data_IF_984279687740
#
_entry.id   IF_984279687740
#
_cell.length_a   1.000
_cell.length_b   1.000
_cell.length_c   1.000
_cell.angle_alpha   90.00
_cell.angle_beta   90.00
_cell.angle_gamma   90.00
#
_symmetry.space_group_name_H-M   'P 1'
#
loop_
_entity.id
_entity.type
_entity.pdbx_description
1 polymer ?
#
# COMPACT_ATOMS: atom_id res chain seq x y z
N UNK A 1 21.52 31.01 2.63
CA UNK A 1 20.68 29.30 2.12
C UNK A 1 20.81 27.85 3.21
N UNK A 2 19.75 27.53 3.85
CA UNK A 2 18.95 26.56 4.06
C UNK A 2 19.41 25.42 3.34
N UNK A 3 20.01 24.36 3.56
CA UNK A 3 20.49 23.00 2.27
C UNK A 3 18.95 22.22 2.83
N UNK A 4 18.37 22.17 1.43
CA UNK A 4 17.16 21.43 1.13
C UNK A 4 17.28 20.15 2.15
N UNK A 5 16.17 19.61 2.67
CA UNK A 5 16.30 18.76 3.38
C UNK A 5 16.24 17.18 2.84
N UNK A 6 17.39 16.49 3.01
CA UNK A 6 17.60 15.39 2.57
C UNK A 6 16.65 14.19 1.81
N UNK A 7 16.44 14.33 0.73
CA UNK A 7 15.17 12.92 0.31
C UNK A 7 15.22 11.86 0.84
N UNK A 8 15.68 11.53 2.27
CA UNK A 8 15.74 10.37 3.19
C UNK A 8 15.07 9.76 3.89
N UNK A 9 13.62 11.07 3.66
CA UNK A 9 12.84 10.31 5.07
C UNK A 9 11.79 9.31 4.65
N UNK A 10 11.23 9.32 2.99
CA UNK A 10 10.54 7.95 2.98
C UNK A 10 11.64 6.39 2.37
N UNK A 11 12.83 6.90 2.41
CA UNK A 11 13.63 5.66 2.62
C UNK A 11 13.95 5.46 4.06
N UNK A 12 14.59 6.20 4.61
CA UNK A 12 14.82 5.56 6.18
C UNK A 12 13.67 4.14 7.02
N UNK A 13 12.41 4.09 6.75
CA UNK A 13 11.66 3.48 7.24
C UNK A 13 12.06 2.85 6.47
N UNK A 14 11.67 2.16 4.95
CA UNK A 14 12.27 0.92 4.24
C UNK A 14 13.66 0.22 4.81
N UNK A 15 14.58 1.12 5.22
CA UNK A 15 16.08 0.79 5.65
C UNK A 15 16.07 0.15 6.42
N UNK A 16 15.07 0.75 7.35
CA UNK A 16 14.87 0.34 9.05
C UNK A 16 14.57 -1.30 8.88
N UNK A 17 13.52 -1.98 7.69
CA UNK A 17 12.97 -2.81 7.68
C UNK A 17 13.28 -3.84 6.72
N UNK A 18 14.61 -3.53 5.72
CA UNK A 18 14.94 -4.22 4.74
C UNK A 18 15.80 -5.31 5.27
N UNK A 19 16.41 -5.28 6.61
CA UNK A 19 17.20 -6.39 6.49
C UNK A 19 15.99 -7.86 7.46
N UNK A 20 14.94 -7.11 7.94
CA UNK A 20 14.07 -8.30 8.95
C UNK A 20 12.86 -8.78 7.64
N UNK A 21 12.54 -7.59 6.14
CA UNK A 21 11.92 -8.45 4.95
C UNK A 21 13.05 -9.78 4.29
N UNK A 22 13.82 -9.47 4.58
CA UNK A 22 15.30 -10.38 3.52
C UNK A 22 14.98 -11.33 4.39
N UNK A 23 14.93 -11.55 5.65
CA UNK A 23 15.80 -12.46 6.97
C UNK A 23 14.44 -13.00 6.97
N UNK A 24 13.21 -12.64 7.05
CA UNK A 24 12.00 -13.26 7.13
C UNK A 24 11.23 -13.71 5.55
N UNK A 25 11.51 -13.35 4.80
CA UNK A 25 11.49 -13.75 3.35
C UNK A 25 9.86 -13.48 2.98
N UNK A 26 9.81 -11.62 3.95
CA UNK A 26 8.68 -11.03 3.71
C UNK A 26 8.51 -10.74 1.66
N UNK A 27 7.20 -10.99 1.16
CA UNK A 27 6.89 -10.48 -0.23
C UNK A 27 6.02 -9.85 0.10
N UNK A 28 5.25 -9.80 0.87
CA UNK A 28 3.80 -8.56 0.87
C UNK A 28 3.66 -7.77 2.05
N UNK A 29 3.87 -6.49 2.35
CA UNK A 29 3.57 -5.40 2.99
C UNK A 29 2.05 -4.57 2.70
N UNK A 30 1.59 -5.12 3.86
CA UNK A 30 -0.43 -4.62 4.01
C UNK A 30 -0.26 -3.51 5.09
N UNK A 31 -0.67 -2.27 4.62
CA UNK A 31 -0.95 -1.39 6.09
C UNK A 31 -2.25 -0.62 5.40
N UNK A 32 -3.10 0.27 6.52
CA UNK A 32 -4.52 0.79 6.31
C UNK A 32 -3.60 1.86 5.63
N UNK A 33 -4.37 2.90 4.83
CA UNK A 33 -4.76 4.21 4.11
C UNK A 33 -5.38 5.11 4.43
N UNK A 34 -4.74 6.18 5.19
CA UNK A 34 -5.73 7.34 5.55
C UNK A 34 -5.80 8.64 4.75
N UNK A 35 -4.59 9.56 4.82
CA UNK A 35 -4.02 10.52 4.33
C UNK A 35 -3.17 9.57 2.66
N UNK A 36 -2.79 8.98 2.62
CA UNK A 36 -1.37 8.40 1.99
C UNK A 36 -0.07 8.62 1.79
N UNK A 37 -0.13 9.55 2.83
CA UNK A 37 1.40 9.28 3.34
C UNK A 37 2.20 8.43 3.32
N UNK A 38 1.99 7.58 4.44
CA UNK A 38 2.80 6.71 4.43
C UNK A 38 2.84 5.30 3.53
N UNK A 39 1.77 5.33 2.59
CA UNK A 39 1.42 4.61 1.50
C UNK A 39 2.31 5.13 0.68
N UNK A 40 2.52 6.16 0.34
CA UNK A 40 3.26 6.96 -0.52
C UNK A 40 4.85 6.84 0.00
N UNK A 41 4.86 6.90 1.25
CA UNK A 41 6.99 6.31 1.37
C UNK A 41 7.20 5.11 1.43
N UNK A 42 5.86 4.26 2.15
CA UNK A 42 6.41 2.83 1.89
C UNK A 42 6.51 2.60 0.15
N UNK A 43 5.54 2.92 -0.79
CA UNK A 43 5.68 2.10 -1.55
C UNK A 43 6.65 2.64 -2.74
N UNK A 44 7.09 4.57 -2.77
CA UNK A 44 8.47 5.00 -3.36
C UNK A 44 9.74 4.27 -2.77
N UNK A 45 9.78 4.03 -1.13
CA UNK A 45 11.11 3.48 -0.47
C UNK A 45 11.63 2.09 -1.19
N UNK A 46 9.97 1.24 -0.87
CA UNK A 46 10.45 -0.08 -1.50
C UNK A 46 10.71 -0.02 -3.08
N UNK A 47 10.55 0.36 -3.77
CA UNK A 47 11.03 1.14 -5.33
C UNK A 47 12.48 0.93 -5.16
N UNK A 48 12.80 2.26 -4.32
CA UNK A 48 14.15 3.04 -4.41
C UNK A 48 15.54 2.05 -4.00
N UNK A 49 14.86 1.05 -2.78
CA UNK A 49 15.68 0.31 -2.25
C UNK A 49 15.89 -1.14 -3.23
N UNK A 50 15.09 -1.36 -3.92
CA UNK A 50 15.38 -2.96 -4.65
C UNK A 50 14.63 -3.57 -3.82
N UNK A 51 13.79 -3.60 -2.93
CA UNK A 51 13.20 -4.45 -1.64
C UNK A 51 12.53 -5.46 -3.17
N UNK A 52 11.28 -4.78 -3.80
CA UNK A 52 10.77 -5.35 -4.82
C UNK A 52 9.22 -6.32 -4.22
N UNK A 53 9.09 -6.20 -2.79
CA UNK A 53 7.89 -6.82 -2.27
C UNK A 53 6.77 -5.93 -2.48
N UNK A 54 5.07 -6.20 -2.86
CA UNK A 54 4.14 -6.22 -2.77
C UNK A 54 3.70 -5.19 -1.77
N UNK A 55 3.11 -4.16 -2.21
CA UNK A 55 3.00 -3.72 -1.62
C UNK A 55 1.27 -2.80 -1.45
N UNK A 56 0.73 -2.64 -0.47
CA UNK A 56 -0.85 -3.00 -0.10
C UNK A 56 -1.40 -1.89 0.43
N UNK A 57 -2.13 -1.14 0.13
CA UNK A 57 -2.59 -0.22 1.32
C UNK A 57 -4.59 0.16 1.10
N UNK A 58 -4.95 -0.24 2.26
CA UNK A 58 -6.14 -0.55 1.91
C UNK A 58 -6.86 1.26 3.29
N UNK A 59 -7.68 1.34 2.00
CA UNK A 59 -8.04 2.94 1.92
C UNK A 59 -9.56 3.31 3.11
N UNK A 60 -9.57 3.43 3.97
CA UNK A 60 -10.33 3.52 5.20
C UNK A 60 -11.49 4.65 4.85
N UNK A 61 -11.22 5.83 4.22
CA UNK A 61 -11.69 7.25 4.05
C UNK A 61 -12.31 7.61 2.63
N UNK A 62 -11.68 6.91 1.35
CA UNK A 62 -11.77 6.94 0.50
C UNK A 62 -11.74 5.94 -0.55
N UNK A 63 -12.16 6.11 -1.93
CA UNK A 63 -12.14 5.23 -2.63
C UNK A 63 -10.07 4.77 -3.08
N UNK A 64 -10.07 3.75 -3.93
CA UNK A 64 -8.39 3.31 -4.99
C UNK A 64 -8.22 4.73 -5.31
N UNK A 65 -9.11 5.21 -6.32
CA UNK A 65 -8.74 5.72 -7.60
C UNK A 65 -8.23 7.09 -6.48
N UNK A 66 -8.60 7.59 -5.70
CA UNK A 66 -8.47 8.69 -4.83
C UNK A 66 -6.96 8.63 -4.30
N UNK A 67 -7.04 7.48 -3.31
CA UNK A 67 -5.19 6.91 -3.27
C UNK A 67 -4.68 7.15 -4.15
N UNK A 68 -4.78 6.21 -5.62
CA UNK A 68 -3.36 6.26 -6.84
C UNK A 68 -3.50 7.18 -7.08
N UNK A 69 -3.91 8.42 -7.31
CA UNK A 69 -4.09 9.88 -7.56
C UNK A 69 -2.98 10.55 -6.61
N UNK A 70 -3.72 10.51 -5.14
CA UNK A 70 -2.55 10.72 -4.55
C UNK A 70 -1.14 10.74 -4.26
N UNK A 71 -1.26 9.20 -4.29
CA UNK A 71 0.24 9.05 -4.19
C UNK A 71 0.89 9.09 -5.47
N UNK A 72 0.81 8.97 -6.61
CA UNK A 72 1.37 9.74 -7.87
C UNK A 72 1.54 11.08 -7.83
N UNK A 73 0.38 12.11 -7.33
CA UNK A 73 1.03 13.75 -7.02
C UNK A 73 1.81 13.73 -6.35
N UNK A 74 2.25 12.59 -4.61
CA UNK A 74 3.09 12.97 -3.68
C UNK A 74 4.14 12.20 -4.47
N UNK A 75 4.47 10.85 -4.91
CA UNK A 75 5.74 10.70 -5.95
C UNK A 75 6.68 12.01 -6.57
N UNK A 76 5.51 12.83 -7.08
CA UNK A 76 5.94 13.64 -8.43
C UNK A 76 6.64 14.81 -7.58
N UNK A 77 5.74 15.48 -6.77
CA UNK A 77 5.98 16.39 -5.70
C UNK A 77 7.31 16.10 -5.47
N UNK A 78 7.87 14.60 -4.66
CA UNK A 78 9.06 14.14 -4.20
C UNK A 78 10.17 13.70 -5.37
N UNK A 79 9.86 14.54 -6.90
CA UNK A 79 11.13 14.43 -7.92
C UNK A 79 11.10 13.00 -8.79
N UNK A 80 9.72 12.07 -7.81
CA UNK A 80 10.01 10.91 -8.75
C UNK A 80 8.69 11.10 -9.99
N UNK A 81 8.68 11.01 -10.81
CA UNK A 81 7.81 11.43 -12.09
C UNK A 81 6.86 10.15 -12.30
N UNK A 82 5.48 10.21 -11.48
CA UNK A 82 4.50 9.20 -11.21
C UNK A 82 3.07 9.53 -11.99
N UNK A 83 2.48 8.89 -12.57
CA UNK A 83 1.03 8.96 -13.20
C UNK A 83 0.20 8.04 -12.79
N UNK A 84 -1.20 8.30 -12.68
CA UNK A 84 -2.58 7.39 -12.52
C UNK A 84 -3.12 7.95 -13.60
N UNK A 85 -3.88 7.23 -14.84
CA UNK A 85 -4.66 7.84 -15.51
C UNK A 85 -4.60 7.84 -16.93
N UNK A 86 -3.54 7.55 -17.15
CA UNK A 86 -2.82 7.70 -18.61
C UNK A 86 -2.93 6.39 -19.63
N UNK A 87 -2.97 6.65 -20.96
CA UNK A 87 -3.08 6.05 -22.12
C UNK A 87 -3.20 4.39 -21.52
N UNK A 88 -2.40 4.09 -20.78
CA UNK A 88 -1.87 2.79 -20.97
C UNK A 88 -2.73 2.44 -19.86
N UNK A 89 -3.90 3.03 -19.63
CA UNK A 89 -4.82 2.58 -18.36
C UNK A 89 -6.87 2.76 -18.84
N UNK A 90 -6.75 2.57 -20.32
CA UNK A 90 -8.13 2.73 -20.27
C UNK A 90 -8.89 1.38 -20.30
N UNK A 91 -9.37 0.62 -19.20
CA UNK A 91 -10.17 0.11 -19.08
C UNK A 91 -11.04 0.94 -17.81
N UNK A 92 -11.74 1.04 -18.53
CA UNK A 92 -13.67 1.22 -17.10
C UNK A 92 -13.73 0.39 -15.78
N UNK A 93 -14.24 1.42 -14.81
CA UNK A 93 -15.10 1.12 -14.04
C UNK A 93 -15.80 -0.55 -13.96
N UNK A 94 -15.06 -1.29 -13.84
CA UNK A 94 -14.82 -2.31 -13.04
C UNK A 94 -13.37 -2.48 -12.08
N UNK A 95 -14.10 -3.10 -10.75
CA UNK A 95 -12.67 -3.11 -10.25
C UNK A 95 -11.97 -4.01 -10.65
N UNK A 96 -10.68 -3.97 -10.78
CA UNK A 96 -9.94 -4.65 -11.98
C UNK A 96 -9.72 -6.18 -11.66
N UNK A 97 -9.61 -7.37 -11.92
CA UNK A 97 -9.28 -8.35 -11.72
C UNK A 97 -8.02 -7.95 -11.53
N UNK A 98 -7.27 -9.07 -10.79
CA UNK A 98 -6.06 -8.94 -10.19
C UNK A 98 -4.77 -8.80 -11.26
N UNK A 99 -4.47 -7.57 -11.41
CA UNK A 99 -3.06 -7.75 -12.78
C UNK A 99 -2.52 -7.59 -12.25
N UNK A 100 -1.22 -8.86 -12.75
CA UNK A 100 0.29 -9.56 -11.92
C UNK A 100 0.54 -8.37 -12.30
N UNK A 101 1.86 -8.28 -11.05
CA UNK A 101 2.92 -7.53 -10.70
C UNK A 101 3.80 -8.61 -11.79
N UNK A 102 4.45 -7.54 -12.13
CA UNK A 102 5.77 -7.72 -13.24
C UNK A 102 6.79 -7.74 -12.67
N UNK A 103 6.99 -9.30 -12.39
CA UNK A 103 8.42 -9.27 -12.19
C UNK A 103 9.75 -7.46 -12.66
N UNK A 104 10.94 -7.60 -12.10
CA UNK A 104 12.03 -6.81 -13.06
C UNK A 104 12.63 -7.26 -14.47
N UNK A 105 12.28 -8.58 -14.80
CA UNK A 105 13.11 -9.04 -15.88
C UNK A 105 11.38 -9.04 -17.11
N UNK A 106 10.59 -9.17 -16.11
CA UNK A 106 8.98 -8.65 -17.19
C UNK A 106 8.96 -7.54 -17.62
N UNK A 107 9.30 -6.24 -16.63
CA UNK A 107 9.34 -5.01 -17.16
C UNK A 107 10.68 -4.69 -17.98
N UNK A 108 11.75 -5.04 -17.75
CA UNK A 108 13.19 -5.23 -18.53
C UNK A 108 12.84 -5.32 -20.26
N UNK A 109 12.31 -6.48 -20.20
CA UNK A 109 11.69 -7.71 -21.03
C UNK A 109 10.64 -6.42 -22.27
N UNK A 110 9.83 -6.13 -21.61
CA UNK A 110 8.90 -4.93 -21.91
C UNK A 110 9.27 -3.71 -22.12
N UNK A 111 10.50 -3.32 -21.72
CA UNK A 111 11.14 -1.86 -22.47
C UNK A 111 12.32 -1.83 -23.11
N UNK A 112 12.63 -3.61 -23.42
CA UNK A 112 13.72 -4.07 -24.94
C UNK A 112 12.61 -3.68 -26.03
N UNK A 113 11.43 -3.63 -25.76
CA UNK A 113 11.26 -3.78 -27.43
C UNK A 113 10.34 -2.35 -27.78
N UNK A 114 10.86 -1.42 -26.98
CA UNK A 114 9.92 0.13 -26.97
C UNK A 114 11.12 0.89 -27.61
N UNK A 115 12.61 0.81 -28.43
CA UNK A 115 13.09 1.95 -28.09
C UNK A 115 13.90 2.20 -29.16
N UNK A 116 13.51 3.83 -29.60
CA UNK A 116 14.12 4.70 -30.20
C UNK A 116 14.90 5.59 -28.98
N UNK A 117 16.25 5.88 -30.24
CA UNK A 117 17.51 6.21 -28.79
C UNK A 117 16.77 7.98 -29.29
N UNK A 118 16.19 8.74 -28.00
CA UNK A 118 16.71 10.10 -27.71
C UNK A 118 16.71 10.68 -25.95
N UNK A 119 17.01 11.82 -25.62
CA UNK A 119 17.62 12.59 -24.65
C UNK A 119 16.30 11.39 -23.41
N UNK A 120 16.97 10.72 -22.44
CA UNK A 120 15.76 10.04 -21.60
C UNK A 120 15.25 11.05 -20.91
N UNK A 121 14.24 11.57 -21.26
CA UNK A 121 13.03 12.06 -20.78
C UNK A 121 12.39 10.75 -19.50
N UNK A 122 12.62 10.54 -17.77
CA UNK A 122 12.40 9.89 -17.82
C UNK A 122 11.03 9.38 -17.40
N UNK A 123 10.70 8.26 -18.50
CA UNK A 123 9.19 7.63 -18.62
C UNK A 123 8.72 7.67 -16.83
N UNK A 124 7.40 8.20 -17.13
CA UNK A 124 6.76 8.40 -15.86
C UNK A 124 6.35 6.69 -15.48
N UNK A 125 6.36 6.95 -13.97
CA UNK A 125 6.01 5.15 -13.64
C UNK A 125 4.65 5.36 -13.27
N UNK A 126 3.80 4.68 -13.78
CA UNK A 126 2.29 4.00 -12.93
C UNK A 126 2.27 3.80 -11.95
N UNK A 127 1.62 4.48 -11.08
CA UNK A 127 1.63 3.88 -9.34
C UNK A 127 0.91 2.69 -9.20
N UNK A 128 -0.06 2.23 -10.06
CA UNK A 128 -0.27 0.83 -10.07
C UNK A 128 1.00 -0.17 -10.08
N UNK A 129 1.88 -0.02 -10.54
CA UNK A 129 3.36 -0.08 -10.24
C UNK A 129 4.12 -0.30 -8.95
N UNK A 130 3.91 0.59 -7.82
CA UNK A 130 4.61 1.12 -6.78
C UNK A 130 3.67 0.07 -5.34
N UNK A 131 2.46 0.11 -6.07
CA UNK A 131 1.35 -0.15 -5.15
C UNK A 131 -0.19 -0.54 -5.46
N UNK A 132 -0.98 -1.66 -4.53
CA UNK A 132 -2.35 -1.75 -4.97
C UNK A 132 -2.86 -1.09 -3.82
N UNK A 133 -4.04 -0.59 -4.15
CA UNK A 133 -4.92 0.45 -3.23
C UNK A 133 -6.31 -0.71 -3.28
N UNK A 134 -6.91 -0.88 -1.95
CA UNK A 134 -8.30 -2.07 -1.57
C UNK A 134 -9.04 -1.16 -0.77
N UNK A 135 -10.05 -1.21 -1.09
CA UNK A 135 -11.52 -0.39 -0.70
C UNK A 135 -11.19 -0.91 0.87
N UNK A 136 -11.40 -0.37 1.84
CA UNK A 136 -11.45 -0.81 3.21
C UNK A 136 -11.85 0.03 4.28
N UNK A 137 -13.03 1.28 3.17
CA UNK A 137 -14.18 1.85 4.67
C UNK A 137 -15.05 1.51 4.79
N UNK A 138 -15.39 0.80 4.28
CA UNK A 138 -16.77 -0.48 4.78
C UNK A 138 -17.88 0.76 4.96
N UNK A 139 -18.58 0.66 5.99
CA UNK A 139 -19.77 1.78 6.38
C UNK A 139 -19.65 3.60 6.05
N UNK A 140 -17.95 3.23 6.41
CA UNK A 140 -17.69 4.82 6.05
C UNK A 140 -16.55 5.36 7.10
N UNK A 141 -16.03 6.42 6.91
CA UNK A 141 -14.63 6.71 7.59
C UNK A 141 -15.24 6.75 9.26
N UNK A 142 -14.43 6.25 10.43
CA UNK A 142 -14.15 5.87 11.51
C UNK A 142 -16.22 5.68 12.04
N UNK A 143 -16.18 4.70 11.22
CA UNK A 143 -17.85 3.80 11.41
C UNK A 143 -17.61 2.40 11.06
N UNK A 144 -17.95 1.88 12.04
CA UNK A 144 -17.42 0.56 12.65
C UNK A 144 -18.37 -0.66 12.17
N UNK A 145 -18.19 -1.45 11.52
CA UNK A 145 -19.25 -2.43 11.60
C UNK A 145 -19.06 -3.46 12.94
N UNK A 146 -19.97 -4.29 13.33
CA UNK A 146 -20.19 -5.83 14.19
C UNK A 146 -19.54 -6.62 13.57
N UNK A 147 -18.71 -6.74 12.06
CA UNK A 147 -18.03 -7.75 12.07
C UNK A 147 -16.46 -6.92 11.91
N UNK A 148 -16.19 -5.89 11.68
CA UNK A 148 -15.16 -5.49 12.08
C UNK A 148 -14.65 -5.32 13.65
N UNK A 149 -15.35 -4.90 14.45
CA UNK A 149 -15.12 -4.84 15.84
C UNK A 149 -15.11 -6.51 16.29
N UNK A 150 -15.88 -7.25 15.72
CA UNK A 150 -15.68 -9.17 16.12
C UNK A 150 -13.82 -9.29 15.46
N UNK A 151 -14.00 -8.94 14.36
CA UNK A 151 -12.25 -9.18 13.89
C UNK A 151 -10.90 -8.38 14.81
N UNK A 152 -11.24 -7.16 15.10
CA UNK A 152 -10.76 -6.81 16.07
C UNK A 152 -10.10 -7.67 17.11
N UNK A 153 -11.33 -7.75 18.24
CA UNK A 153 -11.68 -8.57 19.25
C UNK A 153 -11.33 -9.83 19.03
N UNK A 154 -10.85 -10.62 17.48
CA UNK A 154 -10.91 -11.87 17.92
C UNK A 154 -8.69 -11.71 17.82
N UNK A 155 -8.78 -10.70 17.35
CA UNK A 155 -7.29 -10.20 17.10
C UNK A 155 -6.23 -10.35 18.46
N UNK A 156 -6.91 -9.43 19.31
CA UNK A 156 -6.74 -8.87 20.53
C UNK A 156 -6.36 -10.06 21.17
N UNK A 157 -7.52 -11.15 21.16
CA UNK A 157 -8.26 -12.12 21.91
C UNK A 157 -6.78 -13.38 21.69
N UNK A 158 -6.62 -13.44 20.38
CA UNK A 158 -5.24 -14.51 20.06
C UNK A 158 -4.09 -14.13 20.02
N UNK A 159 -3.69 -12.99 19.41
CA UNK A 159 -2.01 -12.69 19.38
C UNK A 159 -1.71 -11.71 20.87
N UNK A 160 -2.54 -10.82 21.72
CA UNK A 160 -2.57 -10.03 21.98
C UNK A 160 -2.30 -8.32 21.68
N UNK A 161 -2.25 -8.25 20.23
CA UNK A 161 -2.17 -6.99 19.23
C UNK A 161 -3.46 -6.27 19.47
N UNK A 162 -3.74 -5.35 19.42
CA UNK A 162 -5.16 -4.67 19.54
C UNK A 162 -5.02 -3.59 18.29
N UNK A 163 -5.76 -3.67 17.63
CA UNK A 163 -6.14 -2.81 16.53
C UNK A 163 -7.29 -1.69 16.77
N UNK A 164 -6.56 -0.50 16.26
CA UNK A 164 -7.74 0.43 16.46
C UNK A 164 -9.29 0.33 15.22
N UNK A 165 -10.21 0.96 15.65
CA UNK A 165 -11.81 0.68 14.66
C UNK A 165 -11.30 1.61 13.27
N UNK A 166 -10.81 2.77 13.56
CA UNK A 166 -10.67 3.84 12.49
C UNK A 166 -10.04 3.25 11.17
N UNK A 167 -8.59 2.96 11.40
CA UNK A 167 -7.99 2.24 10.42
C UNK A 167 -7.68 0.96 10.30
N UNK A 168 -6.33 0.39 11.00
CA UNK A 168 -5.90 -0.88 11.29
C UNK A 168 -6.97 -1.87 11.25
N UNK A 169 -8.12 -1.72 12.52
CA UNK A 169 -8.98 -2.93 12.57
C UNK A 169 -9.67 -3.26 11.21
N UNK A 170 -10.00 -1.77 10.33
CA UNK A 170 -10.82 -1.86 8.91
C UNK A 170 -10.22 -2.58 8.29
N UNK A 171 -8.44 -1.90 7.75
CA UNK A 171 -7.50 -2.55 6.96
C UNK A 171 -7.31 -4.14 7.40
N UNK A 172 -7.09 -4.39 8.22
CA UNK A 172 -7.14 -5.83 8.86
C UNK A 172 -8.36 -6.86 8.13
N UNK A 173 -9.33 -6.14 8.78
CA UNK A 173 -10.68 -7.07 8.43
C UNK A 173 -10.76 -7.16 6.88
N UNK A 174 -10.69 -6.35 6.42
CA UNK A 174 -10.59 -6.64 4.24
C UNK A 174 -9.28 -7.85 4.26
N UNK A 175 -8.63 -7.31 4.82
CA UNK A 175 -7.36 -7.85 4.11
C UNK A 175 -7.23 -9.53 4.60
N UNK A 176 -8.13 -9.85 5.88
CA UNK A 176 -8.10 -11.29 6.17
C UNK A 176 -9.46 -11.72 5.04
N UNK A 177 -10.17 -11.01 5.59
CA UNK A 177 -11.32 -11.60 4.24
C UNK A 177 -10.71 -12.03 2.69
N UNK A 178 -10.27 -10.59 2.26
CA UNK A 178 -9.25 -10.87 0.86
C UNK A 178 -8.28 -12.36 0.67
N UNK A 179 -7.60 -12.51 1.82
CA UNK A 179 -7.18 -14.03 1.95
C UNK A 179 -8.01 -15.18 2.27
N UNK A 180 -9.06 -15.29 2.95
CA UNK A 180 -9.71 -15.65 3.09
C UNK A 180 -10.66 -16.12 2.03
N UNK A 181 -11.31 -15.56 0.53
CA UNK A 181 -11.73 -15.48 -0.44
C UNK A 181 -11.13 -16.06 -1.25
N UNK A 182 -9.35 -15.76 -1.55
CA UNK A 182 -8.16 -16.02 -2.29
C UNK A 182 -7.34 -16.71 -1.71
N UNK A 183 -7.68 -17.58 -0.93
CA UNK A 183 -6.33 -18.26 -0.21
C UNK A 183 -5.39 -18.98 -1.04
N UNK A 184 -5.83 -19.33 -2.08
CA UNK A 184 -4.55 -20.32 -3.45
C UNK A 184 -3.87 -19.07 -3.56
N UNK A 185 -4.19 -17.77 -3.94
CA UNK A 185 -3.60 -16.69 -4.08
C UNK A 185 -2.21 -16.48 -3.31
N UNK A 186 -2.78 -16.11 -2.20
CA UNK A 186 -2.27 -16.08 -0.68
C UNK A 186 -0.81 -16.79 -0.19
N UNK A 187 -1.08 -18.43 -0.72
CA UNK A 187 -0.39 -19.78 -0.36
C UNK A 187 1.47 -19.23 -0.81
N UNK A 188 1.61 -19.57 0.56
CA UNK A 188 3.33 -19.34 0.49
C UNK A 188 3.63 -17.86 0.46
N UNK A 189 2.59 -17.01 0.70
CA UNK A 189 2.82 -15.38 0.42
C UNK A 189 3.39 -15.09 2.26
N UNK A 190 4.25 -14.63 2.98
CA UNK A 190 5.01 -13.93 3.78
C UNK A 190 4.14 -12.59 3.74
N UNK A 191 3.39 -12.01 4.86
CA UNK A 191 2.80 -10.44 4.87
C UNK A 191 3.47 -10.00 6.23
N UNK A 192 3.59 -8.44 6.26
CA UNK A 192 4.11 -7.75 6.97
C UNK A 192 3.12 -7.26 6.82
N UNK A 193 2.15 -6.80 8.13
CA UNK A 193 1.18 -6.02 8.81
C UNK A 193 1.53 -4.66 9.13
N UNK A 194 1.65 -4.08 8.88
CA UNK A 194 2.62 -2.29 9.23
C UNK A 194 1.21 -2.23 10.36
N UNK A 195 1.42 -2.01 11.23
CA UNK A 195 0.49 -1.55 12.55
C UNK A 195 0.97 0.01 13.13
N UNK A 196 0.23 1.36 12.43
CA UNK A 196 1.09 2.42 12.11
C UNK A 196 0.40 2.87 13.66
N UNK A 197 -0.28 2.53 14.44
CA UNK A 197 -0.55 2.94 15.73
C UNK A 197 -2.45 2.63 16.11
N UNK A 198 -2.73 4.23 16.57
CA UNK A 198 -4.18 4.30 16.71
C UNK A 198 -4.75 3.91 17.53
N UNK A 199 -3.88 3.51 18.57
CA UNK A 199 -4.75 2.76 19.58
C UNK A 199 -5.73 4.22 21.04
N UNK A 200 -5.29 5.47 20.70
CA UNK A 200 -6.11 6.16 21.01
C UNK A 200 -7.42 5.94 20.94
N UNK A 201 -7.69 6.06 19.71
CA UNK A 201 -9.20 6.10 19.03
C UNK A 201 -9.73 5.12 19.69
N UNK A 202 -9.42 4.29 20.44
CA UNK A 202 -10.21 3.56 21.16
C UNK A 202 -10.91 4.21 22.83
N UNK A 203 -10.48 5.46 23.09
CA UNK A 203 -10.80 5.98 24.18
C UNK A 203 -12.16 6.40 23.86
N UNK A 204 -12.23 7.21 22.92
CA UNK A 204 -13.39 7.78 21.62
C UNK A 204 -14.63 7.13 21.27
N UNK A 205 -14.59 5.87 21.78
CA UNK A 205 -15.30 4.74 21.43
C UNK A 205 -16.00 3.95 22.60
N UNK A 206 -15.35 3.86 23.75
CA UNK A 206 -15.41 3.34 25.31
C UNK A 206 -16.76 3.91 25.93
N UNK A 207 -17.77 5.18 25.35
CA UNK A 207 -18.70 5.59 25.58
C UNK A 207 -19.55 5.50 25.29
N UNK A 208 -20.08 4.66 24.26
CA UNK A 208 -20.85 4.15 23.68
C UNK A 208 -21.24 2.57 23.85
#
# INVERSE_FOLDING_TARGET
PHPLPHPALPLQAIREMENDIRNLGITDIVMACGSGGTASGVALGNRLSGLNVRVHAYGVCDDPAYFYQHVADTCTDLGFPCVYGGAASASSGAEAAHTPFLTERERNDKRRMTNVEEEEEAVPVDVRDLLRCVQARGSGYAVSTTAELGTITNVAKTTGVVLDPVYNGKAFHVFVREVEQAASEWEGRRVLFLHTGGLLGLFDKSDD
#
